data_IF_135353167577
#
_entry.id   IF_135353167577
#
_cell.length_a   1.000
_cell.length_b   1.000
_cell.length_c   1.000
_cell.angle_alpha   90.00
_cell.angle_beta   90.00
_cell.angle_gamma   90.00
#
_symmetry.space_group_name_H-M   'P 1'
#
loop_
_entity.id
_entity.type
_entity.pdbx_description
1 polymer ?
#
# COMPACT_ATOMS: atom_id res chain seq x y z
N UNK A 1 -9.07 5.44 -13.71
CA UNK A 1 -7.83 5.25 -14.78
C UNK A 1 -6.38 4.68 -13.02
N UNK A 2 -6.08 3.19 -12.80
CA UNK A 2 -4.72 3.24 -11.98
C UNK A 2 -3.85 4.56 -12.30
N UNK A 3 -3.73 5.19 -11.63
CA UNK A 3 -1.92 6.23 -11.69
C UNK A 3 -0.83 5.39 -12.86
N UNK A 4 -0.44 5.27 -13.56
CA UNK A 4 0.48 4.95 -13.93
C UNK A 4 1.93 5.19 -13.04
N UNK A 5 1.89 3.79 -12.64
CA UNK A 5 3.13 3.41 -12.04
C UNK A 5 4.77 3.92 -12.45
N UNK A 6 4.72 5.72 -13.17
CA UNK A 6 5.81 6.33 -13.83
C UNK A 6 7.14 5.85 -12.90
N UNK A 7 8.55 6.03 -13.43
CA UNK A 7 9.85 6.24 -13.32
C UNK A 7 10.31 6.46 -11.54
N UNK A 8 9.04 6.78 -11.08
CA UNK A 8 9.78 6.80 -9.20
C UNK A 8 9.86 4.99 -9.16
N UNK A 9 9.56 4.44 -9.38
CA UNK A 9 10.04 3.16 -8.78
C UNK A 9 10.77 1.91 -9.53
N UNK A 10 11.58 2.87 -10.52
CA UNK A 10 12.89 2.01 -10.88
C UNK A 10 13.80 1.34 -10.34
N UNK A 11 13.76 1.59 -8.98
CA UNK A 11 14.68 0.89 -7.75
C UNK A 11 14.41 0.01 -7.15
N UNK A 12 13.09 -0.28 -7.10
CA UNK A 12 12.34 -1.36 -6.51
C UNK A 12 12.80 -2.93 -6.80
N UNK A 13 13.43 -3.69 -5.90
CA UNK A 13 13.67 -4.91 -6.68
C UNK A 13 12.60 -5.65 -7.72
N UNK A 14 11.45 -5.46 -7.05
CA UNK A 14 9.85 -6.13 -8.10
C UNK A 14 10.17 -5.56 -9.63
N UNK A 15 10.30 -4.53 -9.76
CA UNK A 15 10.22 -4.01 -11.20
C UNK A 15 11.27 -4.38 -11.71
N UNK A 16 12.77 -4.53 -11.04
CA UNK A 16 13.80 -4.94 -11.90
C UNK A 16 13.50 -6.09 -12.47
N UNK A 17 12.61 -7.35 -11.67
CA UNK A 17 12.42 -8.60 -11.95
C UNK A 17 11.12 -8.42 -13.13
N UNK A 18 10.20 -7.25 -12.97
CA UNK A 18 9.52 -7.10 -14.24
C UNK A 18 9.78 -6.49 -15.48
N UNK A 19 10.94 -5.64 -15.23
CA UNK A 19 11.85 -5.39 -16.72
C UNK A 19 12.62 -6.14 -16.83
N UNK A 20 13.45 -7.75 -16.38
CA UNK A 20 13.57 -8.58 -16.87
C UNK A 20 12.72 -9.30 -17.54
N UNK A 21 11.96 -9.96 -17.04
CA UNK A 21 10.71 -10.37 -17.48
C UNK A 21 10.48 -10.27 -18.68
N UNK A 22 10.25 -8.54 -18.92
CA UNK A 22 9.35 -7.67 -20.22
C UNK A 22 10.32 -7.46 -21.43
N UNK A 23 11.67 -7.78 -21.04
CA UNK A 23 12.47 -7.34 -21.98
C UNK A 23 13.26 -8.56 -22.53
N UNK A 24 13.02 -10.20 -21.93
CA UNK A 24 13.04 -10.90 -22.55
C UNK A 24 12.26 -11.25 -23.61
N UNK A 25 10.51 -11.10 -23.27
CA UNK A 25 9.56 -11.10 -23.77
C UNK A 25 9.83 -10.78 -25.76
N UNK A 26 9.90 -9.81 -25.22
CA UNK A 26 10.06 -8.84 -25.88
C UNK A 26 11.36 -8.66 -27.00
N UNK A 27 12.86 -9.12 -26.49
CA UNK A 27 13.92 -9.28 -27.13
C UNK A 27 14.04 -10.13 -28.34
N UNK A 28 14.02 -11.45 -28.30
CA UNK A 28 14.33 -12.45 -28.72
C UNK A 28 13.06 -13.92 -29.23
N UNK A 29 12.39 -13.38 -29.78
CA UNK A 29 11.31 -14.59 -30.04
C UNK A 29 11.24 -15.83 -29.38
N UNK A 30 10.83 -15.89 -27.82
CA UNK A 30 10.73 -16.90 -27.04
C UNK A 30 9.46 -17.72 -27.32
N UNK A 31 10.20 -18.77 -27.08
CA UNK A 31 9.27 -20.32 -27.23
C UNK A 31 7.87 -19.94 -26.74
N UNK A 32 6.68 -20.95 -26.79
CA UNK A 32 5.57 -20.67 -26.18
C UNK A 32 5.39 -21.24 -24.91
N UNK A 33 6.62 -22.04 -24.64
CA UNK A 33 7.04 -22.45 -23.46
C UNK A 33 7.46 -20.86 -22.21
N UNK A 34 8.32 -20.76 -22.74
CA UNK A 34 8.81 -19.02 -22.13
C UNK A 34 7.65 -18.38 -21.97
N UNK A 35 6.81 -18.15 -22.82
CA UNK A 35 5.70 -17.15 -22.68
C UNK A 35 4.89 -17.33 -21.92
N UNK A 36 4.25 -19.07 -21.35
CA UNK A 36 3.79 -18.98 -20.80
C UNK A 36 4.46 -19.41 -19.25
N UNK A 37 5.58 -19.76 -18.94
CA UNK A 37 6.57 -18.96 -17.90
C UNK A 37 6.55 -17.71 -17.39
N UNK A 38 6.73 -16.84 -18.27
CA UNK A 38 7.16 -15.40 -18.37
C UNK A 38 5.41 -14.88 -17.57
N UNK A 39 4.01 -15.39 -17.82
CA UNK A 39 2.86 -15.22 -17.91
C UNK A 39 3.37 -15.47 -16.37
N UNK A 40 3.41 -16.89 -16.14
CA UNK A 40 2.77 -17.51 -14.46
C UNK A 40 4.10 -16.33 -13.58
N UNK A 41 5.09 -16.47 -14.20
CA UNK A 41 6.20 -15.31 -12.90
C UNK A 41 5.45 -13.82 -13.03
N UNK A 42 4.91 -13.69 -13.87
CA UNK A 42 3.89 -11.73 -13.97
C UNK A 42 2.76 -12.04 -13.14
N UNK A 43 2.16 -13.21 -12.87
CA UNK A 43 0.98 -13.70 -12.14
C UNK A 43 1.31 -13.55 -10.95
N UNK A 44 2.29 -14.34 -10.68
CA UNK A 44 3.54 -14.70 -8.94
C UNK A 44 3.74 -13.25 -8.33
N UNK A 45 3.75 -12.28 -9.41
CA UNK A 45 4.22 -11.12 -8.64
C UNK A 45 3.52 -9.88 -8.85
N UNK A 46 2.22 -10.30 -9.22
CA UNK A 46 0.88 -9.17 -9.55
C UNK A 46 0.40 -9.86 -7.66
N UNK A 47 -0.18 -8.35 -7.16
CA UNK A 47 -0.58 -8.17 -5.89
C UNK A 47 -2.37 -8.60 -6.55
N UNK A 48 -2.44 -8.00 -7.34
CA UNK A 48 -3.75 -8.14 -7.91
C UNK A 48 -4.37 -9.37 -8.07
N UNK A 49 -3.32 -10.04 -8.33
CA UNK A 49 -3.62 -11.38 -9.41
C UNK A 49 -4.59 -12.26 -8.83
N UNK A 50 -5.54 -12.91 -8.85
CA UNK A 50 -6.59 -13.56 -8.22
C UNK A 50 -5.85 -14.83 -8.57
N UNK A 51 -4.86 -15.34 -9.18
CA UNK A 51 -4.18 -16.51 -9.48
C UNK A 51 -3.12 -17.09 -8.26
N UNK A 52 -3.28 -18.12 -7.64
CA UNK A 52 -2.73 -18.19 -6.21
C UNK A 52 -1.28 -18.67 -6.50
N UNK A 53 -0.03 -17.99 -5.81
CA UNK A 53 1.31 -18.55 -5.82
C UNK A 53 1.22 -19.98 -5.72
N UNK A 54 1.60 -20.33 -6.85
CA UNK A 54 1.70 -22.23 -7.11
C UNK A 54 3.31 -22.05 -6.84
N UNK A 55 4.23 -21.78 -5.93
CA UNK A 55 5.70 -22.04 -5.83
C UNK A 55 6.57 -23.13 -6.55
N UNK A 56 5.42 -24.71 -6.05
CA UNK A 56 6.02 -25.24 -6.82
C UNK A 56 6.01 -25.44 -7.91
N UNK A 57 5.25 -24.72 -9.15
CA UNK A 57 5.01 -24.34 -10.59
C UNK A 57 6.16 -23.53 -10.64
N UNK A 58 5.86 -22.46 -9.75
CA UNK A 58 7.14 -21.80 -9.85
C UNK A 58 8.89 -21.89 -9.62
N UNK A 59 8.94 -22.49 -8.72
CA UNK A 59 10.80 -23.96 -8.60
C UNK A 59 10.40 -24.80 -9.58
N UNK A 60 9.46 -25.34 -9.81
CA UNK A 60 9.92 -25.96 -11.31
C UNK A 60 10.18 -25.32 -12.65
N UNK A 61 9.87 -24.31 -12.78
CA UNK A 61 10.42 -23.29 -13.61
C UNK A 61 11.43 -22.78 -13.68
N UNK A 62 12.04 -22.52 -12.27
CA UNK A 62 13.42 -22.41 -12.09
C UNK A 62 14.47 -23.26 -12.15
N UNK A 63 13.87 -24.45 -11.68
CA UNK A 63 15.56 -25.55 -11.29
C UNK A 63 15.79 -26.41 -12.37
N UNK A 64 17.33 -26.62 -12.73
CA UNK A 64 17.91 -27.13 -13.66
C UNK A 64 17.34 -28.25 -13.45
N UNK A 65 17.13 -28.46 -15.14
CA UNK A 65 16.57 -29.62 -16.27
C UNK A 65 14.84 -29.40 -16.56
N UNK A 66 14.49 -28.48 -16.28
CA UNK A 66 13.24 -28.03 -17.08
C UNK A 66 13.32 -27.12 -18.41
N UNK A 67 13.01 -27.64 -20.05
CA UNK A 67 12.85 -27.05 -20.86
C UNK A 67 12.43 -25.77 -20.62
N UNK A 68 11.42 -25.35 -20.19
CA UNK A 68 10.78 -24.36 -19.82
C UNK A 68 11.26 -22.49 -19.73
N UNK A 69 12.40 -23.04 -19.32
CA UNK A 69 13.03 -21.54 -19.59
C UNK A 69 14.67 -21.66 -20.31
N UNK A 70 14.82 -20.53 -21.43
CA UNK A 70 16.21 -20.82 -21.65
C UNK A 70 16.84 -20.36 -21.00
N UNK A 71 18.22 -20.95 -21.16
CA UNK A 71 19.44 -20.67 -20.12
C UNK A 71 19.76 -19.16 -19.46
N UNK A 72 19.67 -18.35 -20.65
CA UNK A 72 19.46 -17.33 -20.39
C UNK A 72 18.89 -16.56 -19.83
N UNK A 73 17.72 -16.97 -19.71
CA UNK A 73 16.76 -15.68 -18.80
C UNK A 73 16.74 -16.16 -17.05
N UNK A 74 17.19 -17.86 -17.24
CA UNK A 74 17.76 -18.13 -15.76
C UNK A 74 18.78 -17.36 -14.98
N UNK A 75 19.72 -17.53 -15.80
CA UNK A 75 20.98 -16.16 -15.15
C UNK A 75 20.98 -14.72 -15.17
N UNK A 76 19.50 -14.20 -15.93
CA UNK A 76 19.23 -13.12 -16.13
C UNK A 76 18.33 -13.08 -14.01
N UNK A 77 17.52 -13.51 -13.99
CA UNK A 77 16.95 -14.11 -12.73
C UNK A 77 17.42 -14.58 -11.83
N UNK A 78 18.49 -15.71 -11.49
CA UNK A 78 18.75 -15.89 -10.37
C UNK A 78 19.62 -15.02 -9.27
N UNK A 79 20.39 -13.99 -9.86
CA UNK A 79 20.99 -12.82 -8.96
C UNK A 79 19.80 -12.51 -8.03
N UNK A 80 18.61 -11.86 -8.38
CA UNK A 80 17.90 -11.53 -8.19
C UNK A 80 16.96 -12.22 -6.75
N UNK A 81 17.21 -13.53 -7.22
CA UNK A 81 15.74 -14.79 -6.20
C UNK A 81 16.91 -14.84 -5.09
N UNK A 82 16.19 -15.63 -3.97
CA UNK A 82 16.54 -16.27 -3.33
C UNK A 82 15.37 -17.78 -3.54
N UNK A 83 16.55 -19.12 -4.07
CA UNK A 83 16.06 -20.27 -4.35
C UNK A 83 15.53 -21.23 -3.23
N UNK A 84 14.91 -22.42 -3.81
CA UNK A 84 13.97 -23.82 -2.48
C UNK A 84 14.99 -23.89 -1.74
N UNK A 85 16.50 -23.92 -2.54
CA UNK A 85 17.44 -24.62 -1.48
C UNK A 85 17.76 -24.07 -0.16
N UNK A 86 17.11 -22.58 0.14
CA UNK A 86 17.05 -21.76 0.98
C UNK A 86 16.35 -22.27 2.20
N UNK A 87 15.19 -22.79 1.58
CA UNK A 87 13.53 -23.13 2.38
C UNK A 87 13.70 -24.54 3.06
N UNK A 88 14.80 -25.27 2.34
CA UNK A 88 14.37 -26.70 2.12
C UNK A 88 14.05 -27.69 3.27
N UNK A 89 15.04 -26.88 4.61
CA UNK A 89 14.96 -27.75 6.27
C UNK A 89 14.29 -27.38 7.09
N UNK A 90 12.97 -26.33 6.75
CA UNK A 90 12.31 -26.38 8.16
C UNK A 90 11.19 -25.38 7.96
N UNK A 91 10.13 -26.22 8.52
CA UNK A 91 8.64 -25.04 8.20
C UNK A 91 8.53 -23.99 9.10
N UNK A 92 9.51 -23.89 9.91
CA UNK A 92 10.20 -22.56 10.83
C UNK A 92 11.28 -22.34 10.79
N UNK A 93 11.55 -21.21 10.94
CA UNK A 93 13.04 -20.39 11.23
C UNK A 93 13.13 -20.08 12.62
N UNK A 94 13.66 -20.81 13.69
CA UNK A 94 13.64 -20.41 15.58
C UNK A 94 14.93 -19.48 15.12
N UNK A 95 15.07 -18.72 16.14
CA UNK A 95 16.09 -18.26 16.41
C UNK A 95 17.54 -18.52 16.86
N UNK A 96 18.52 -18.40 15.74
CA UNK A 96 20.07 -18.97 15.87
C UNK A 96 19.66 -19.99 14.27
N UNK A 97 18.93 -19.36 13.76
CA UNK A 97 18.65 -20.32 12.44
C UNK A 97 18.63 -19.82 11.54
N UNK A 98 19.78 -19.02 10.71
CA UNK A 98 19.78 -18.58 9.75
C UNK A 98 19.31 -19.07 8.27
N UNK A 99 19.02 -18.53 7.25
CA UNK A 99 18.43 -19.03 5.69
C UNK A 99 19.86 -19.63 4.59
N UNK A 100 19.93 -21.25 5.07
CA UNK A 100 21.45 -21.52 4.48
C UNK A 100 21.40 -21.25 2.90
N UNK A 101 22.27 -20.63 2.49
CA UNK A 101 21.78 -20.54 0.84
C UNK A 101 21.60 -19.53 0.47
N UNK A 102 21.36 -18.24 1.11
CA UNK A 102 21.37 -16.77 0.60
C UNK A 102 22.50 -16.48 -0.03
N UNK A 103 22.22 -15.83 -1.37
CA UNK A 103 23.24 -15.22 -1.90
C UNK A 103 23.53 -13.77 -1.34
N UNK A 104 24.51 -13.34 -1.67
CA UNK A 104 25.06 -12.27 -1.40
C UNK A 104 23.79 -10.87 -2.20
N UNK A 105 23.78 -11.34 -3.51
CA UNK A 105 23.21 -10.83 -4.49
C UNK A 105 21.58 -10.82 -4.30
N UNK A 106 21.41 -11.29 -3.72
CA UNK A 106 19.92 -11.83 -4.06
C UNK A 106 19.07 -10.49 -3.11
N UNK A 107 18.40 -9.76 -3.94
CA UNK A 107 17.18 -8.34 -3.78
C UNK A 107 15.99 -8.81 -3.48
N UNK A 108 15.30 -10.07 -3.60
CA UNK A 108 13.85 -10.55 -3.57
C UNK A 108 13.92 -12.15 -3.00
N UNK A 109 13.15 -11.90 -1.70
CA UNK A 109 12.84 -13.31 -1.14
C UNK A 109 11.58 -13.81 -1.87
N UNK A 110 11.18 -15.22 -2.08
CA UNK A 110 9.81 -15.63 -2.72
C UNK A 110 9.48 -16.71 -1.41
N UNK A 111 8.28 -16.51 -0.44
CA UNK A 111 8.04 -17.45 0.40
C UNK A 111 7.51 -18.70 0.35
N UNK A 112 7.71 -19.80 0.36
CA UNK A 112 6.60 -21.13 -0.32
C UNK A 112 5.45 -21.07 1.35
N UNK A 113 4.45 -21.25 0.60
CA UNK A 113 3.65 -21.29 1.96
C UNK A 113 3.68 -22.19 2.99
N UNK A 114 4.77 -23.04 2.77
CA UNK A 114 4.84 -23.97 3.58
C UNK A 114 5.29 -23.02 4.97
N UNK A 115 6.26 -22.13 4.92
CA UNK A 115 6.70 -21.99 5.66
C UNK A 115 5.82 -21.08 6.79
N UNK A 116 5.94 -20.80 8.08
CA UNK A 116 5.06 -20.52 9.11
C UNK A 116 5.58 -19.41 9.84
N UNK A 117 6.70 -19.41 10.39
CA UNK A 117 7.31 -18.29 10.63
C UNK A 117 8.77 -17.86 9.98
N UNK A 118 9.60 -16.82 10.61
CA UNK A 118 10.81 -16.77 10.83
C UNK A 118 11.23 -16.22 11.94
N UNK A 119 12.88 -16.09 12.17
CA UNK A 119 13.07 -15.74 13.30
C UNK A 119 14.02 -13.68 12.70
N UNK A 120 14.02 -13.37 13.65
CA UNK A 120 14.51 -11.55 13.40
C UNK A 120 15.38 -11.72 12.56
N UNK A 121 16.44 -12.80 12.80
CA UNK A 121 18.04 -12.64 12.09
C UNK A 121 17.97 -13.65 10.72
N UNK A 122 16.66 -14.32 10.04
CA UNK A 122 16.86 -15.37 8.85
C UNK A 122 16.97 -14.58 7.84
N UNK A 123 17.27 -13.77 7.76
CA UNK A 123 18.09 -12.75 6.61
C UNK A 123 19.11 -12.17 7.00
N UNK A 124 19.86 -12.59 7.72
CA UNK A 124 20.96 -11.85 8.14
C UNK A 124 22.19 -12.08 6.86
N UNK A 125 22.11 -13.39 6.18
CA UNK A 125 23.37 -13.36 5.05
C UNK A 125 22.81 -12.77 3.51
N UNK A 126 21.63 -12.46 3.56
CA UNK A 126 20.90 -11.69 2.75
C UNK A 126 21.27 -9.49 2.49
N UNK A 127 22.08 -9.36 2.42
CA UNK A 127 22.51 -8.05 3.04
C UNK A 127 21.59 -7.05 1.84
N UNK A 128 21.50 -7.73 0.38
CA UNK A 128 20.54 -6.99 -0.66
C UNK A 128 19.31 -7.01 -0.83
N UNK A 129 18.74 -7.81 0.31
CA UNK A 129 17.15 -8.29 0.39
C UNK A 129 16.57 -6.69 0.74
N UNK A 130 16.02 -6.68 -0.03
CA UNK A 130 15.15 -5.29 -0.34
C UNK A 130 13.73 -5.90 -0.56
N UNK A 131 12.85 -6.93 -1.00
CA UNK A 131 11.78 -7.09 -1.55
C UNK A 131 11.28 -8.61 -0.85
N UNK A 132 10.15 -8.83 -0.46
CA UNK A 132 9.26 -10.63 -0.13
C UNK A 132 8.13 -10.01 -0.88
N UNK A 133 7.91 -11.49 -1.52
CA UNK A 133 6.36 -11.82 -1.75
C UNK A 133 6.15 -12.88 -0.93
N UNK A 134 4.98 -12.76 -0.23
CA UNK A 134 4.64 -14.11 0.18
C UNK A 134 3.22 -14.44 0.20
N UNK A 135 2.43 -15.48 1.19
CA UNK A 135 1.14 -15.62 1.20
C UNK A 135 0.16 -15.17 2.07
N UNK A 136 -0.91 -14.69 2.28
CA UNK A 136 -1.85 -13.72 3.21
C UNK A 136 -1.59 -14.61 4.41
N UNK A 137 -1.42 -16.13 4.33
CA UNK A 137 -1.29 -17.05 5.94
C UNK A 137 -0.03 -16.84 6.58
N UNK A 138 0.86 -15.90 5.94
CA UNK A 138 2.16 -15.80 6.43
C UNK A 138 2.25 -14.41 6.69
N UNK A 139 1.98 -13.17 5.98
CA UNK A 139 2.05 -12.14 6.11
C UNK A 139 1.82 -11.54 7.77
N UNK A 140 1.57 -11.74 8.57
CA UNK A 140 0.97 -11.17 10.40
C UNK A 140 2.22 -12.25 11.02
N UNK A 141 2.68 -13.35 10.84
CA UNK A 141 3.61 -13.77 10.98
C UNK A 141 5.58 -13.47 10.29
N UNK A 142 5.78 -13.01 9.21
CA UNK A 142 6.75 -12.76 9.01
C UNK A 142 6.98 -11.44 9.29
N UNK A 143 6.22 -10.65 8.91
CA UNK A 143 6.80 -9.36 8.56
C UNK A 143 6.98 -8.18 10.20
N UNK A 144 6.74 -9.04 11.72
CA UNK A 144 6.97 -8.39 12.64
C UNK A 144 8.31 -8.47 12.84
N UNK A 145 9.19 -9.42 12.22
CA UNK A 145 10.40 -9.74 12.89
C UNK A 145 11.52 -8.92 11.72
N UNK A 146 11.20 -8.53 10.51
CA UNK A 146 11.64 -8.06 9.17
C UNK A 146 11.86 -6.79 9.28
N UNK A 147 11.93 -5.94 10.06
CA UNK A 147 11.13 -4.46 10.37
C UNK A 147 12.34 -3.52 9.87
N UNK A 148 13.71 -3.91 9.75
CA UNK A 148 14.80 -2.94 9.57
C UNK A 148 15.19 -3.04 7.92
N UNK A 149 15.14 -3.71 7.02
CA UNK A 149 15.69 -3.38 5.97
C UNK A 149 14.64 -3.48 4.33
N UNK A 150 13.36 -4.48 4.81
CA UNK A 150 12.54 -4.70 3.68
C UNK A 150 11.79 -3.53 3.56
N UNK A 151 12.18 -2.95 1.88
CA UNK A 151 11.74 -1.80 1.31
C UNK A 151 10.50 -1.77 0.51
N UNK A 152 10.14 -3.34 0.19
CA UNK A 152 8.99 -3.79 -0.41
C UNK A 152 8.08 -5.22 0.29
N UNK A 153 7.01 -5.22 -0.01
CA UNK A 153 6.16 -6.60 0.46
C UNK A 153 5.30 -6.54 -1.20
N UNK A 154 5.10 -7.65 -1.69
CA UNK A 154 3.68 -8.18 -2.08
C UNK A 154 3.19 -9.35 -1.87
N UNK A 155 1.75 -9.42 -1.16
CA UNK A 155 1.12 -10.54 -0.50
C UNK A 155 0.37 -10.88 -1.99
N UNK A 156 0.22 -12.50 -1.70
CA UNK A 156 -0.91 -12.91 -2.96
C UNK A 156 -1.27 -13.90 -2.06
N UNK A 157 -2.78 -14.25 -2.72
CA UNK A 157 -3.43 -14.98 -2.06
C UNK A 157 -5.18 -14.71 -2.53
N UNK A 158 -5.61 -15.68 -2.50
CA UNK A 158 -7.34 -15.68 -3.20
C UNK A 158 -8.59 -15.89 -1.92
N UNK A 159 -7.82 -15.72 -0.65
CA UNK A 159 -8.89 -15.55 0.34
C UNK A 159 -9.28 -14.41 0.36
N UNK A 160 -10.65 -14.09 1.38
CA UNK A 160 -10.67 -12.91 1.81
C UNK A 160 -10.16 -12.40 3.19
N UNK A 161 -9.42 -11.35 3.29
CA UNK A 161 -8.15 -11.21 3.93
C UNK A 161 -8.63 -9.72 4.70
N UNK A 162 -8.43 -9.72 6.32
CA UNK A 162 -8.36 -8.55 7.00
C UNK A 162 -7.03 -7.93 6.98
N UNK A 163 -6.47 -6.95 6.23
CA UNK A 163 -4.70 -6.17 7.09
C UNK A 163 -5.49 -6.28 8.97
N UNK A 164 -4.89 -6.91 9.28
CA UNK A 164 -4.80 -6.63 10.95
C UNK A 164 -4.53 -5.51 11.29
N UNK A 165 -5.08 -4.68 13.01
CA UNK A 165 -4.46 -3.69 13.54
C UNK A 165 -3.03 -3.82 13.46
N UNK A 166 -2.00 -2.80 13.18
CA UNK A 166 -0.84 -2.44 13.42
C UNK A 166 0.03 -3.12 12.77
N UNK A 167 -0.31 -3.74 11.60
CA UNK A 167 0.20 -5.03 10.86
C UNK A 167 1.94 -4.15 10.48
N UNK A 168 1.84 -2.91 10.22
CA UNK A 168 3.56 -2.68 9.60
C UNK A 168 3.35 -1.37 10.45
N UNK A 169 2.73 -1.20 11.37
CA UNK A 169 3.19 -0.11 12.79
C UNK A 169 4.22 0.49 13.02
N UNK A 170 5.06 1.35 12.53
CA UNK A 170 6.46 1.95 12.64
C UNK A 170 7.61 1.39 11.44
N UNK A 171 7.02 0.50 10.59
CA UNK A 171 8.13 -0.53 9.45
C UNK A 171 8.09 0.72 8.62
N UNK A 172 9.49 1.70 9.30
CA UNK A 172 9.99 3.05 8.76
C UNK A 172 10.59 2.58 7.41
N UNK A 173 11.44 1.60 6.84
CA UNK A 173 12.15 1.14 5.85
C UNK A 173 11.04 0.82 4.68
N UNK A 174 9.88 0.75 5.06
CA UNK A 174 8.54 -0.07 4.32
C UNK A 174 8.52 1.55 2.54
N UNK A 175 8.74 0.79 1.79
CA UNK A 175 8.62 2.07 0.59
C UNK A 175 7.47 1.44 -0.51
N UNK A 176 7.48 -0.09 -0.43
CA UNK A 176 6.12 -0.12 -1.44
C UNK A 176 5.31 -1.75 -0.93
N UNK A 177 3.99 -1.26 -1.09
CA UNK A 177 3.61 -2.48 -0.46
C UNK A 177 2.15 -3.06 -1.82
N UNK A 178 2.02 -4.23 -1.86
CA UNK A 178 1.08 -5.03 -2.59
C UNK A 178 -0.15 -5.40 -2.10
N UNK A 179 -0.97 -4.99 -1.97
CA UNK A 179 -2.37 -5.69 -1.32
C UNK A 179 -3.20 -6.08 -2.48
N UNK A 180 -3.70 -7.48 -2.20
CA UNK A 180 -4.30 -8.38 -2.85
C UNK A 180 -5.86 -7.80 -3.18
N UNK A 181 -6.41 -7.98 -4.40
CA UNK A 181 -7.92 -7.38 -4.59
C UNK A 181 -8.79 -8.73 -4.01
N UNK A 182 -8.32 -9.66 -2.88
CA UNK A 182 -9.30 -9.97 -1.91
C UNK A 182 -9.18 -9.36 -0.51
N UNK A 183 -8.95 -8.66 -0.44
CA UNK A 183 -8.84 -7.52 1.06
C UNK A 183 -9.83 -6.58 1.23
N UNK A 184 -10.68 -6.66 2.42
CA UNK A 184 -11.42 -6.00 2.19
C UNK A 184 -11.57 -4.51 3.09
N UNK A 185 -10.39 -4.62 3.99
CA UNK A 185 -10.83 -3.90 5.14
C UNK A 185 -9.00 -3.90 5.75
N UNK A 186 -8.51 -2.25 5.87
CA UNK A 186 -7.17 -1.82 6.31
C UNK A 186 -7.57 -1.51 7.74
N UNK A 187 -7.11 -2.32 8.79
CA UNK A 187 -7.04 -2.23 10.23
C UNK A 187 -6.52 -1.14 11.10
N UNK A 188 -6.81 -0.60 12.21
CA UNK A 188 -6.15 0.36 12.57
C UNK A 188 -4.67 0.52 12.57
N UNK A 189 -4.41 1.72 12.85
CA UNK A 189 -3.12 1.75 12.57
C UNK A 189 -1.86 1.27 11.80
N UNK A 190 -2.43 0.46 10.94
CA UNK A 190 -2.01 -0.55 10.21
C UNK A 190 -0.72 -0.51 9.02
N UNK A 191 -0.68 0.97 8.98
CA UNK A 191 0.55 1.28 8.32
C UNK A 191 0.93 2.62 8.79
N UNK A 192 0.59 2.96 10.42
CA UNK A 192 1.18 3.81 11.15
C UNK A 192 2.11 4.08 11.30
N UNK A 193 3.14 5.47 11.04
CA UNK A 193 4.78 5.82 11.03
C UNK A 193 5.29 4.88 10.06
N UNK A 194 4.98 4.80 9.10
CA UNK A 194 5.31 3.80 7.78
C UNK A 194 6.08 5.08 6.98
N UNK A 195 7.30 6.07 7.48
CA UNK A 195 7.33 6.85 6.31
C UNK A 195 7.78 7.33 5.79
N UNK A 196 8.82 6.03 5.00
CA UNK A 196 8.70 6.10 3.71
C UNK A 196 8.16 4.95 2.59
N UNK A 197 6.89 5.02 3.10
CA UNK A 197 5.89 4.36 2.32
C UNK A 197 5.01 5.45 1.19
N UNK A 198 5.88 5.07 -0.10
CA UNK A 198 5.51 6.67 -1.03
C UNK A 198 4.24 6.77 -1.62
N UNK A 199 3.31 4.90 -1.73
CA UNK A 199 2.39 4.81 -2.76
C UNK A 199 1.50 3.52 -2.19
N UNK A 200 0.85 3.99 -1.45
CA UNK A 200 -0.09 2.51 -0.75
C UNK A 200 -1.31 2.26 -2.00
N UNK A 201 -1.12 1.14 -2.97
CA UNK A 201 -1.40 0.99 -4.12
C UNK A 201 -2.67 0.11 -3.07
N UNK A 202 -3.71 0.71 -2.95
CA UNK A 202 -5.03 0.26 -2.03
C UNK A 202 -5.91 -0.89 -3.51
N UNK A 203 -6.40 -1.43 -3.38
CA UNK A 203 -7.28 -2.33 -4.14
C UNK A 203 -9.01 -1.55 -4.05
N UNK A 204 -9.35 -1.46 -5.08
CA UNK A 204 -11.04 -1.29 -5.19
C UNK A 204 -11.84 -2.12 -4.33
N UNK A 205 -11.59 -3.14 -3.96
CA UNK A 205 -12.04 -3.69 -3.23
C UNK A 205 -12.53 -3.56 -1.59
N UNK A 206 -11.40 -3.01 -1.36
CA UNK A 206 -11.28 -1.97 0.33
C UNK A 206 -12.67 -1.32 0.44
N UNK A 207 -13.41 -1.95 1.70
CA UNK A 207 -14.77 -0.71 2.15
C UNK A 207 -14.18 -0.35 3.09
N UNK A 208 -13.17 -0.45 3.95
CA UNK A 208 -13.36 0.00 5.50
C UNK A 208 -12.04 0.04 5.36
N UNK A 209 -11.20 1.75 5.79
CA UNK A 209 -10.18 1.66 6.28
C UNK A 209 -10.06 2.57 7.66
N UNK A 210 -9.52 1.45 8.69
CA UNK A 210 -10.19 1.78 10.02
C UNK A 210 -9.09 3.28 10.68
N UNK A 211 -9.29 3.40 11.65
CA UNK A 211 -8.78 4.67 12.43
C UNK A 211 -7.02 4.88 12.56
N UNK A 212 -6.21 5.46 12.33
CA UNK A 212 -4.97 5.85 12.44
C UNK A 212 -4.32 4.74 11.29
N UNK A 213 -5.25 4.25 10.40
CA UNK A 213 -4.39 3.63 9.62
C UNK A 213 -3.07 3.89 8.47
N UNK A 214 -3.22 4.92 8.44
CA UNK A 214 -2.17 5.52 7.70
C UNK A 214 -1.31 7.36 8.63
N UNK A 215 -1.84 6.79 9.89
CA UNK A 215 -1.28 8.21 10.38
C UNK A 215 0.00 8.34 10.74
N UNK A 216 0.73 9.60 10.76
CA UNK A 216 2.69 9.74 10.32
C UNK A 216 3.34 9.03 9.23
N UNK A 217 2.50 8.92 8.17
CA UNK A 217 2.97 8.62 7.10
C UNK A 217 3.69 9.71 6.41
N UNK A 218 4.33 9.61 4.98
CA UNK A 218 4.86 11.00 4.37
C UNK A 218 5.03 11.18 3.01
N UNK A 219 4.04 9.89 2.13
CA UNK A 219 3.52 10.33 0.59
C UNK A 219 2.71 11.42 0.04
N UNK A 220 2.74 11.65 -0.72
CA UNK A 220 2.85 12.76 -1.69
C UNK A 220 1.28 13.46 -1.57
N UNK A 221 0.70 11.86 -1.94
CA UNK A 221 -0.76 11.64 -2.77
C UNK A 221 -1.20 10.44 -2.49
N UNK A 222 -2.20 10.15 -1.73
CA UNK A 222 -2.98 9.72 -1.62
C UNK A 222 -4.80 9.31 -1.95
N UNK A 223 -4.98 7.94 -2.80
CA UNK A 223 -6.31 8.02 -3.40
C UNK A 223 -7.38 6.84 -2.27
N UNK A 224 -8.32 7.18 -1.83
CA UNK A 224 -8.88 6.34 -1.33
C UNK A 224 -9.69 5.00 -2.17
N UNK A 225 -10.08 3.97 -2.22
CA UNK A 225 -10.96 3.26 -2.73
C UNK A 225 -12.19 3.56 -2.86
N UNK A 226 -13.15 3.27 -4.03
CA UNK A 226 -13.97 3.98 -4.17
C UNK A 226 -15.09 3.54 -3.54
N UNK A 227 -15.31 2.58 -2.90
CA UNK A 227 -16.12 1.98 -1.95
C UNK A 227 -16.05 2.21 -0.52
N UNK A 228 -14.92 2.96 -0.47
CA UNK A 228 -15.05 3.70 0.95
C UNK A 228 -15.80 4.81 1.34
N UNK A 229 -16.95 4.14 2.59
CA UNK A 229 -17.85 5.61 2.62
C UNK A 229 -17.58 6.39 4.15
N UNK A 230 -16.53 5.59 4.91
CA UNK A 230 -16.07 6.41 5.87
C UNK A 230 -14.80 6.92 6.00
N UNK A 231 -14.81 8.27 6.55
CA UNK A 231 -13.20 8.43 6.62
C UNK A 231 -13.13 8.46 8.03
N UNK A 232 -12.21 7.54 8.87
CA UNK A 232 -12.14 7.16 9.73
C UNK A 232 -11.34 8.10 11.09
N UNK A 233 -11.24 8.02 12.28
CA UNK A 233 -10.79 9.22 12.84
C UNK A 233 -9.12 9.08 12.69
N UNK A 234 -8.40 9.99 12.36
CA UNK A 234 -6.91 10.40 12.40
C UNK A 234 -6.39 9.45 11.25
N UNK A 235 -7.09 9.26 10.29
CA UNK A 235 -6.42 7.87 9.27
C UNK A 235 -5.55 8.66 8.37
N UNK A 236 -5.55 9.98 8.28
CA UNK A 236 -4.52 10.39 7.66
C UNK A 236 -3.52 11.47 8.52
N UNK A 237 -4.01 11.19 9.78
CA UNK A 237 -3.52 12.34 10.79
C UNK A 237 -1.63 12.36 10.55
N UNK A 238 -1.13 13.51 10.92
CA UNK A 238 0.77 14.13 10.53
C UNK A 238 1.23 13.39 9.10
N UNK A 239 0.38 13.43 8.33
CA UNK A 239 0.39 13.39 6.49
C UNK A 239 1.04 14.49 6.06
N UNK A 240 2.41 15.27 6.57
CA UNK A 240 2.40 16.09 6.67
C UNK A 240 3.02 16.37 5.31
N UNK A 241 4.24 15.60 4.23
CA UNK A 241 3.71 15.66 2.67
C UNK A 241 2.74 15.69 1.65
N UNK A 242 1.62 15.13 2.67
CA UNK A 242 0.27 14.87 1.73
C UNK A 242 -0.19 16.14 1.20
N UNK A 243 -0.20 16.36 -0.37
CA UNK A 243 -0.78 17.74 -0.60
C UNK A 243 -2.05 17.54 -1.79
N UNK A 244 -2.01 16.17 -2.44
CA UNK A 244 -3.36 15.96 -3.14
C UNK A 244 -3.91 14.65 -2.76
N UNK A 245 -5.25 14.91 -2.17
CA UNK A 245 -5.74 13.70 -1.89
C UNK A 245 -7.69 13.89 -2.83
N UNK A 246 -7.93 12.52 -3.32
CA UNK A 246 -9.46 12.87 -3.72
C UNK A 246 -10.22 12.10 -2.61
N UNK A 247 -11.48 12.27 -2.30
CA UNK A 247 -12.62 11.56 -1.20
C UNK A 247 -13.32 11.21 -2.21
N UNK A 248 -13.73 9.78 -2.06
CA UNK A 248 -14.64 8.75 -2.91
C UNK A 248 -16.05 9.68 -3.23
N UNK A 249 -16.59 9.40 -4.26
CA UNK A 249 -17.84 9.60 -4.66
C UNK A 249 -19.31 10.04 -3.58
N UNK A 250 -18.94 8.31 -2.92
CA UNK A 250 -19.96 8.04 -1.32
C UNK A 250 -19.84 8.15 -0.58
N UNK A 251 -18.64 8.75 0.02
CA UNK A 251 -18.22 9.39 1.53
C UNK A 251 -19.73 10.02 2.20
N UNK A 252 -20.03 9.80 3.19
CA UNK A 252 -20.74 10.00 4.09
C UNK A 252 -20.61 10.58 5.44
N UNK A 253 -19.00 10.56 5.49
CA UNK A 253 -18.63 10.86 6.90
C UNK A 253 -16.69 11.34 6.76
N UNK A 254 -16.78 12.32 7.56
CA UNK A 254 -15.26 12.39 7.61
C UNK A 254 -14.87 12.35 9.35
N UNK A 255 -14.15 11.60 10.16
CA UNK A 255 -13.53 11.50 11.64
C UNK A 255 -13.28 12.99 11.65
N UNK A 256 -12.94 12.58 13.24
CA UNK A 256 -11.90 13.82 14.26
C UNK A 256 -10.60 13.73 13.37
N UNK A 257 -10.18 14.78 13.24
CA UNK A 257 -8.84 14.92 12.94
C UNK A 257 -8.07 14.15 11.81
N UNK A 258 -8.72 12.95 10.92
CA UNK A 258 -8.57 12.60 9.72
C UNK A 258 -7.53 13.08 8.96
N UNK A 259 -7.55 14.39 8.49
CA UNK A 259 -6.23 15.16 7.82
C UNK A 259 -6.03 16.17 8.45
N UNK A 260 -5.79 16.21 9.68
CA UNK A 260 -5.10 16.89 10.61
C UNK A 260 -3.66 17.18 10.40
N UNK A 261 -2.80 18.04 10.23
CA UNK A 261 -1.14 17.94 10.01
C UNK A 261 -0.57 17.57 8.42
N UNK A 262 -1.68 17.98 7.67
CA UNK A 262 -1.54 17.31 6.09
C UNK A 262 -1.06 18.91 5.12
N UNK A 263 -0.15 18.56 4.36
CA UNK A 263 0.13 19.81 3.34
C UNK A 263 -0.86 19.87 1.98
N UNK A 264 -2.67 18.94 2.69
CA UNK A 264 -3.39 19.53 1.08
C UNK A 264 -3.87 20.77 1.12
N UNK A 265 -3.72 21.41 0.01
CA UNK A 265 -3.86 22.68 -0.77
C UNK A 265 -5.41 22.62 -0.94
N UNK A 266 -6.20 21.90 -1.78
CA UNK A 266 -7.41 21.53 -2.38
C UNK A 266 -8.15 20.32 -1.89
N UNK A 267 -9.52 20.66 -1.46
CA UNK A 267 -10.33 19.31 -0.52
C UNK A 267 -11.65 19.38 -2.02
N UNK A 268 -11.81 18.44 -2.64
CA UNK A 268 -13.74 18.55 -2.62
C UNK A 268 -14.36 17.53 -1.91
N UNK A 269 -15.07 18.17 -1.18
CA UNK A 269 -16.25 17.38 -0.15
C UNK A 269 -17.41 17.03 -1.17
N UNK A 270 -17.28 15.75 -1.29
CA UNK A 270 -18.56 15.29 -1.95
C UNK A 270 -20.07 15.85 -1.14
N UNK A 271 -21.11 15.65 -2.14
CA UNK A 271 -22.05 16.31 -1.67
C UNK A 271 -22.97 15.24 -0.39
N UNK A 272 -22.83 14.10 -0.43
CA UNK A 272 -22.89 12.59 0.56
C UNK A 272 -22.61 12.87 2.19
N UNK A 273 -21.48 14.19 2.31
CA UNK A 273 -20.59 13.81 3.69
C UNK A 273 -21.99 14.95 4.35
N UNK A 274 -21.83 14.53 5.68
CA UNK A 274 -22.78 14.78 6.65
C UNK A 274 -22.32 14.83 7.84
N UNK A 275 -22.14 15.91 8.29
CA UNK A 275 -21.74 15.67 9.74
C UNK A 275 -20.97 17.04 10.22
N UNK A 276 -20.52 16.96 11.40
CA UNK A 276 -19.23 18.18 12.41
C UNK A 276 -17.97 16.94 12.18
N UNK A 277 -16.96 17.57 12.10
CA UNK A 277 -15.66 16.73 12.13
C UNK A 277 -14.58 18.06 12.96
N UNK A 278 -14.48 17.37 14.26
CA UNK A 278 -13.61 18.52 14.75
C UNK A 278 -12.18 18.15 14.53
N UNK A 279 -11.44 19.28 14.60
CA UNK A 279 -9.89 19.45 14.13
C UNK A 279 -9.78 18.46 12.59
N UNK A 280 -10.71 18.04 11.58
CA UNK A 280 -10.12 17.32 10.48
C UNK A 280 -9.06 17.59 9.46
N UNK A 281 -9.21 19.37 9.66
CA UNK A 281 -7.88 20.40 8.80
C UNK A 281 -7.80 20.58 9.88
N UNK A 282 -7.20 20.45 10.85
CA UNK A 282 -6.22 21.38 12.05
C UNK A 282 -5.34 21.53 11.81
N UNK A 283 -4.21 22.28 11.46
CA UNK A 283 -2.72 22.27 11.10
C UNK A 283 -2.33 22.43 9.94
N UNK A 284 -3.17 22.83 8.52
CA UNK A 284 -2.99 21.85 7.58
C UNK A 284 -2.22 23.61 6.90
N UNK A 285 -1.23 23.57 6.82
CA UNK A 285 -0.40 25.09 6.40
C UNK A 285 -1.14 25.60 5.15
N UNK A 286 -0.74 24.70 4.10
CA UNK A 286 -1.41 25.03 2.60
C UNK A 286 -2.61 24.79 2.69
N UNK A 287 -3.57 24.03 3.42
CA UNK A 287 -4.94 24.67 3.20
C UNK A 287 -5.65 26.15 2.80
N UNK A 288 -5.65 26.08 1.12
CA UNK A 288 -5.90 27.56 0.70
C UNK A 288 -7.61 26.99 0.27
N UNK A 289 -8.39 26.36 -0.19
CA UNK A 289 -9.77 26.24 -0.46
C UNK A 289 -10.46 24.65 -0.21
N UNK A 290 -11.48 25.00 0.11
CA UNK A 290 -11.91 23.51 0.06
C UNK A 290 -13.48 23.44 -0.75
N UNK A 291 -13.61 22.84 -1.68
CA UNK A 291 -14.42 23.20 -2.56
C UNK A 291 -15.54 21.86 -2.36
N UNK A 292 -17.09 22.27 -2.74
CA UNK A 292 -17.76 21.16 -2.84
C UNK A 292 -19.07 20.85 -3.72
N UNK A 293 -19.58 19.63 -4.00
CA UNK A 293 -20.12 19.73 -5.35
C UNK A 293 -21.30 20.68 -4.86
N UNK A 294 -21.86 21.62 -5.83
CA UNK A 294 -23.17 22.07 -5.69
C UNK A 294 -24.09 21.50 -4.63
N UNK A 295 -23.99 22.87 -4.07
CA UNK A 295 -24.71 22.82 -2.82
C UNK A 295 -25.31 24.14 -2.77
N UNK A 296 -26.72 24.38 -2.56
CA UNK A 296 -27.21 25.32 -1.58
C UNK A 296 -26.55 25.25 -0.34
N UNK A 297 -25.58 25.51 0.41
CA UNK A 297 -24.94 25.29 1.53
C UNK A 297 -23.90 26.41 1.95
N UNK A 298 -23.70 26.64 2.85
CA UNK A 298 -22.63 27.78 3.34
C UNK A 298 -21.62 26.82 4.01
N UNK A 299 -20.33 26.95 3.79
CA UNK A 299 -19.15 26.29 4.38
C UNK A 299 -18.66 27.50 5.34
N UNK A 300 -18.41 27.18 6.71
CA UNK A 300 -17.60 27.89 7.25
C UNK A 300 -16.54 26.94 7.55
N UNK A 301 -15.22 27.04 6.71
CA UNK A 301 -14.18 26.72 7.88
C UNK A 301 -13.08 27.41 8.62
N UNK A 302 -13.82 27.53 10.21
CA UNK A 302 -12.82 28.20 11.37
C UNK A 302 -11.96 27.31 11.11
N UNK A 303 -10.49 27.49 11.34
CA UNK A 303 -9.35 27.13 11.37
C UNK A 303 -9.10 25.95 12.22
N UNK A 304 -10.34 25.54 13.24
CA UNK A 304 -10.44 24.64 14.29
C UNK A 304 -11.65 23.66 13.52
N UNK A 305 -12.56 24.01 13.57
CA UNK A 305 -13.81 23.88 13.30
C UNK A 305 -14.63 23.94 11.83
N UNK A 306 -14.42 22.72 10.57
CA UNK A 306 -15.49 22.94 9.67
C UNK A 306 -16.60 22.09 9.87
N UNK A 307 -17.33 23.16 9.11
CA UNK A 307 -19.17 22.76 9.47
C UNK A 307 -19.46 22.77 8.17
N UNK A 308 -20.48 21.97 7.70
CA UNK A 308 -21.28 21.94 6.38
C UNK A 308 -22.38 22.35 7.36
N UNK A 309 -23.34 23.29 6.55
CA UNK A 309 -24.90 23.62 7.01
C UNK A 309 -25.36 24.11 5.47
N UNK A 310 -26.04 23.18 5.32
CA UNK A 310 -27.49 23.06 4.22
C UNK A 310 -28.31 24.70 4.45
N UNK A 311 -28.69 24.98 2.93
CA UNK A 311 -29.19 26.21 2.93
C UNK A 311 -30.62 26.38 3.49
N UNK A 312 -31.42 25.15 3.66
CA UNK A 312 -32.73 25.26 4.68
C UNK A 312 -32.72 25.24 5.93
N UNK A 313 -31.45 25.05 6.46
CA UNK A 313 -31.77 25.52 8.13
C UNK A 313 -30.94 26.46 8.57
N UNK A 314 -30.41 27.30 7.64
CA UNK A 314 -29.65 28.54 7.60
C UNK A 314 -30.77 29.87 8.22
N UNK A 315 -30.90 30.23 9.05
CA UNK A 315 -31.63 31.39 9.16
C UNK A 315 -30.77 32.45 8.63
N UNK A 316 -31.44 33.84 8.20
CA UNK A 316 -31.40 35.09 7.89
C UNK A 316 -30.03 35.84 9.23
N UNK A 317 -30.38 35.04 10.03
CA UNK A 317 -28.95 36.20 11.13
C UNK A 317 -27.61 35.03 10.82
N UNK A 318 -27.87 34.13 10.80
CA UNK A 318 -26.40 33.44 10.90
C UNK A 318 -26.07 33.07 9.10
N UNK A 319 -26.93 33.49 8.12
CA UNK A 319 -26.18 34.10 7.05
C UNK A 319 -25.26 35.20 6.78
N UNK A 320 -25.71 36.46 7.98
CA UNK A 320 -25.03 37.74 8.22
C UNK A 320 -23.97 37.66 9.64
N UNK A 321 -24.12 36.72 10.41
CA UNK A 321 -23.02 36.45 11.16
C UNK A 321 -21.73 35.66 10.50
N UNK A 322 -22.08 34.63 9.83
CA UNK A 322 -20.97 34.01 8.95
C UNK A 322 -20.02 35.07 7.73
N UNK A 323 -21.40 35.87 7.35
CA UNK A 323 -20.11 37.35 6.35
C UNK A 323 -19.75 38.06 7.16
N UNK A 324 -19.70 38.48 8.32
CA UNK A 324 -18.62 39.00 9.50
C UNK A 324 -18.13 38.39 9.78
N UNK A 325 -17.82 37.00 9.99
CA UNK A 325 -16.33 36.26 10.55
C UNK A 325 -15.76 35.97 8.94
N UNK A 326 -16.01 35.92 8.00
CA UNK A 326 -15.46 35.54 6.65
C UNK A 326 -14.55 36.97 6.39
N UNK A 327 -15.49 38.34 6.27
CA UNK A 327 -14.79 39.41 6.22
C UNK A 327 -13.34 39.78 7.34
N UNK A 328 -13.63 39.35 8.74
CA UNK A 328 -12.15 39.33 9.81
C UNK A 328 -11.26 38.53 9.89
N UNK A 329 -11.28 37.06 8.87
CA UNK A 329 -10.09 35.95 8.88
C UNK A 329 -9.51 36.14 8.06
N UNK A 330 -9.67 37.41 6.70
CA UNK A 330 -8.89 37.53 5.20
C UNK A 330 -7.60 38.63 5.71
#
# INVERSE_FOLDING_TARGET
MRPQLNDQFEQLPIEVLRDVIDTYVTEKQPSDADIEACEALRKSIDPHSSVPLDYDKFEKLLSSGTPLFSGRLRKKLAPHLISRSAYKTTKSFPDGHNMIGCNSSATIAIVPDTIRSFAPNAFTDCPKLAHIICTETQWGLIIYYLQRRIQGVTIIGDHKYYLSSSSFSGYRSLVYIGIPDTVTTIGSSAFRGCINLRYPMLPNTITTIDDYAFADCTFSEFVFPPAVKIIEEEVLHNCFNLTKIELPAQTTSIGDYAFSGTAISNLFIPRTVIGAWRHAFSNCPSLAIIRAEDFESLFITITNHAVIIPRHHLSKHLKRLIRIIMDHYH
#
